data_IF_609728485116
#
_entry.id   IF_609728485116
#
_cell.length_a   1.000
_cell.length_b   1.000
_cell.length_c   1.000
_cell.angle_alpha   90.00
_cell.angle_beta   90.00
_cell.angle_gamma   90.00
#
_symmetry.space_group_name_H-M   'P 1'
#
loop_
_entity.id
_entity.type
_entity.pdbx_description
1 polymer ?
#
# COMPACT_ATOMS: atom_id res chain seq x y z
N UNK A 1 -11.12 19.60 3.01
CA UNK A 1 -10.22 18.93 2.09
C UNK A 1 -10.57 17.37 3.03
N UNK A 2 -10.70 16.14 2.93
CA UNK A 2 -10.76 15.28 3.14
C UNK A 2 -9.35 14.33 3.16
N UNK A 3 -8.76 14.07 4.66
CA UNK A 3 -7.34 13.86 4.29
C UNK A 3 -7.21 12.69 3.54
N UNK A 4 -6.03 12.16 3.31
CA UNK A 4 -5.95 11.19 2.22
C UNK A 4 -5.69 10.02 3.72
N UNK A 5 -6.51 9.00 3.44
CA UNK A 5 -6.36 7.84 4.59
C UNK A 5 -6.16 6.36 3.64
N UNK A 6 -5.48 5.75 4.23
CA UNK A 6 -5.18 4.27 4.36
C UNK A 6 -6.13 3.56 3.94
N UNK A 7 -6.72 2.55 3.66
CA UNK A 7 -7.78 1.76 3.06
C UNK A 7 -6.84 0.71 2.73
N UNK A 8 -7.45 -0.73 3.33
CA UNK A 8 -7.33 -2.20 3.23
C UNK A 8 -7.10 -1.85 0.96
N UNK A 9 -7.79 -1.12 0.81
CA UNK A 9 -8.21 -1.49 -1.20
C UNK A 9 -7.62 -0.40 -1.59
N UNK A 10 -6.78 0.49 -1.02
CA UNK A 10 -5.81 1.42 -1.53
C UNK A 10 -5.00 0.86 -0.91
N UNK A 11 -4.26 0.07 -0.29
CA UNK A 11 -3.27 -0.76 0.37
C UNK A 11 -2.38 -1.44 -1.07
N UNK A 12 -3.57 -2.46 -1.23
CA UNK A 12 -3.31 -3.41 -1.61
C UNK A 12 -3.64 -2.90 -3.61
N UNK A 13 -4.18 -1.86 -3.50
CA UNK A 13 -3.95 -1.25 -5.29
C UNK A 13 -2.31 -0.74 -5.26
N UNK A 14 -1.88 -0.40 -3.80
CA UNK A 14 -0.26 0.53 -4.13
C UNK A 14 0.44 -0.93 -4.24
N UNK A 15 0.09 -1.69 -3.78
CA UNK A 15 1.04 -2.99 -3.46
C UNK A 15 1.51 -3.85 -4.39
N UNK A 16 0.40 -4.14 -5.26
CA UNK A 16 -0.23 -4.26 -6.58
C UNK A 16 0.82 -3.24 -8.13
N UNK A 17 0.45 -2.00 -7.68
CA UNK A 17 1.20 -1.06 -8.32
C UNK A 17 2.73 -1.26 -8.22
N UNK A 18 3.15 -0.79 -7.09
CA UNK A 18 4.50 -1.52 -6.95
C UNK A 18 5.31 -2.57 -7.76
N UNK A 19 4.39 -3.98 -7.49
CA UNK A 19 5.00 -4.65 -8.06
C UNK A 19 5.43 -5.00 -9.66
N UNK A 20 3.98 -4.18 -10.11
CA UNK A 20 3.75 -4.10 -11.64
C UNK A 20 5.01 -2.85 -12.24
N UNK A 21 5.23 -1.36 -11.20
CA UNK A 21 6.07 -1.11 -11.85
C UNK A 21 7.45 -1.53 -11.80
N UNK A 22 7.85 -2.31 -10.56
CA UNK A 22 9.07 -3.38 -10.34
C UNK A 22 9.49 -3.51 -12.05
N UNK A 23 8.53 -4.60 -12.56
CA UNK A 23 8.20 -5.41 -13.22
C UNK A 23 8.59 -4.33 -15.04
N UNK A 24 7.98 -3.36 -15.03
CA UNK A 24 8.05 -2.42 -16.60
C UNK A 24 8.92 -1.37 -16.19
N UNK A 25 9.87 -1.50 -15.58
CA UNK A 25 11.06 -0.13 -15.13
C UNK A 25 11.36 0.27 -15.88
N UNK A 26 11.14 -0.36 -17.10
CA UNK A 26 11.95 0.45 -18.27
C UNK A 26 11.10 0.68 -19.40
N UNK A 27 9.82 0.39 -19.42
CA UNK A 27 8.45 0.64 -20.35
C UNK A 27 7.26 1.65 -19.76
N UNK A 28 7.83 1.80 -18.21
CA UNK A 28 6.81 2.89 -17.65
C UNK A 28 7.15 4.79 -17.77
N UNK A 29 6.37 5.03 -17.34
CA UNK A 29 6.51 6.30 -17.77
C UNK A 29 7.29 6.49 -16.00
N UNK A 30 8.56 7.76 -16.03
CA UNK A 30 9.32 7.88 -14.49
C UNK A 30 8.67 8.32 -13.65
N UNK A 31 7.62 9.01 -14.54
CA UNK A 31 6.65 9.69 -12.82
C UNK A 31 5.60 8.64 -11.89
N UNK A 32 6.12 8.51 -11.30
CA UNK A 32 4.93 7.32 -10.48
C UNK A 32 3.60 7.63 -10.13
N UNK A 33 2.60 7.09 -10.30
CA UNK A 33 1.29 7.21 -9.60
C UNK A 33 1.42 8.18 -8.20
N UNK A 34 0.70 9.15 -7.80
CA UNK A 34 0.24 9.49 -6.46
C UNK A 34 0.29 8.42 -5.15
N UNK A 35 -0.26 7.68 -5.48
CA UNK A 35 -0.52 6.27 -5.04
C UNK A 35 0.59 5.90 -4.24
N UNK A 36 1.68 5.41 -5.55
CA UNK A 36 2.67 4.63 -5.52
C UNK A 36 3.69 5.56 -4.60
N UNK A 37 3.25 6.80 -4.27
CA UNK A 37 4.64 7.18 -4.08
C UNK A 37 4.37 7.84 -2.66
N UNK A 38 3.37 7.81 -1.96
CA UNK A 38 2.70 7.58 -0.48
C UNK A 38 3.29 5.77 -0.15
N UNK A 39 3.24 5.43 -0.98
CA UNK A 39 3.27 4.11 -0.25
C UNK A 39 4.47 3.76 -0.49
N UNK A 40 5.79 4.20 -1.19
CA UNK A 40 7.09 4.22 -0.13
C UNK A 40 7.46 5.56 0.85
N UNK A 41 7.03 6.52 0.52
CA UNK A 41 6.88 7.05 2.12
C UNK A 41 6.51 6.39 3.12
N UNK A 42 5.18 5.51 3.03
CA UNK A 42 4.95 4.97 4.06
C UNK A 42 5.69 3.58 4.48
N UNK A 43 6.25 2.87 3.58
CA UNK A 43 7.41 2.21 3.75
C UNK A 43 8.85 2.20 4.19
N UNK A 44 9.12 3.84 3.93
CA UNK A 44 10.44 4.41 4.29
C UNK A 44 9.91 4.67 6.35
N UNK A 45 8.61 5.27 6.33
CA UNK A 45 8.40 5.33 7.47
C UNK A 45 8.16 4.36 8.50
N UNK A 46 7.92 3.46 8.06
CA UNK A 46 7.03 2.29 8.99
C UNK A 46 7.74 1.13 8.34
N UNK A 47 9.05 0.94 8.19
CA UNK A 47 9.47 -0.16 7.27
C UNK A 47 9.04 -1.58 8.19
N UNK A 48 8.06 -2.60 7.39
CA UNK A 48 6.70 -3.11 8.37
C UNK A 48 7.74 -4.35 8.32
N UNK A 49 8.12 -4.41 9.59
CA UNK A 49 8.14 -6.30 9.96
C UNK A 49 7.13 -6.99 9.52
N UNK A 50 5.70 -6.37 9.77
CA UNK A 50 4.24 -7.16 10.05
C UNK A 50 3.52 -6.62 8.78
N UNK A 51 3.87 -6.69 7.58
CA UNK A 51 2.82 -6.71 6.38
C UNK A 51 1.04 -6.95 6.56
N UNK A 52 0.25 -5.83 6.96
CA UNK A 52 -0.88 -6.20 7.48
C UNK A 52 -2.10 -7.24 6.06
N UNK A 53 -1.02 -7.16 4.37
CA UNK A 53 -1.71 -8.35 3.81
C UNK A 53 -0.89 -9.57 3.94
N UNK A 54 -0.15 -9.85 4.61
CA UNK A 54 0.47 -11.18 5.30
C UNK A 54 -0.28 -11.40 6.45
N UNK A 55 -0.97 -10.46 7.41
CA UNK A 55 -1.67 -11.26 8.16
C UNK A 55 -2.76 -12.62 7.70
N UNK A 56 -3.02 -13.40 8.47
CA UNK A 56 -3.96 -14.44 8.07
C UNK A 56 -5.23 -13.58 8.00
N UNK A 57 -5.96 -14.21 6.90
CA UNK A 57 -7.26 -13.96 6.93
C UNK A 57 -8.77 -13.63 7.54
N UNK A 58 -8.80 -14.36 8.94
CA UNK A 58 -9.53 -14.33 9.69
C UNK A 58 -9.22 -13.29 10.33
N UNK A 59 -7.81 -12.68 10.51
CA UNK A 59 -7.73 -11.58 11.29
C UNK A 59 -7.78 -10.41 11.17
N UNK A 60 -7.51 -10.02 9.28
CA UNK A 60 -8.03 -9.18 8.74
C UNK A 60 -9.55 -8.94 8.59
N UNK A 61 -10.35 -9.84 8.74
CA UNK A 61 -11.36 -9.63 8.80
C UNK A 61 -12.14 -9.64 10.18
N UNK A 62 -11.75 -9.87 10.91
CA UNK A 62 -11.76 -9.64 12.67
C UNK A 62 -11.81 -8.18 12.84
N UNK A 63 -11.03 -7.60 11.93
CA UNK A 63 -10.89 -5.71 12.52
C UNK A 63 -12.25 -5.14 11.43
N UNK A 64 -12.69 -4.35 12.45
CA UNK A 64 -14.21 -3.74 12.30
C UNK A 64 -13.67 -2.26 11.62
N UNK A 65 -12.42 -1.95 11.07
CA UNK A 65 -12.44 -1.06 10.15
C UNK A 65 -11.58 -1.40 9.19
N UNK A 66 -11.95 -1.49 7.93
CA UNK A 66 -10.72 -0.98 7.01
C UNK A 66 -9.67 -0.14 6.44
N UNK A 67 -9.02 0.17 7.43
CA UNK A 67 -7.91 1.51 7.95
C UNK A 67 -6.84 0.57 8.09
N UNK A 68 -5.67 0.99 7.33
CA UNK A 68 -4.84 -0.02 8.02
C UNK A 68 -3.69 0.82 8.73
N UNK A 69 -3.60 0.45 10.45
CA UNK A 69 -2.83 1.02 10.92
C UNK A 69 -1.34 1.17 10.83
N UNK A 70 -0.75 2.49 10.48
CA UNK A 70 0.55 1.90 10.60
C UNK A 70 0.58 3.77 11.25
#
# INVERSE_FOLDING_TARGET
MRRFRWTRAKYRKAAHLARFFARFIYTLPDEKPALLERYFELWERHPQGMDPLTEPLRWRLAKYSDDIPF
#
